data_IF_437558760594
#
_entry.id   IF_437558760594
#
_cell.length_a   1.000
_cell.length_b   1.000
_cell.length_c   1.000
_cell.angle_alpha   90.00
_cell.angle_beta   90.00
_cell.angle_gamma   90.00
#
_symmetry.space_group_name_H-M   'P 1'
#
loop_
_entity.id
_entity.type
_entity.pdbx_description
1 polymer ?
#
# COMPACT_ATOMS: atom_id res chain seq x y z
N UNK A 1 -9.41 -28.22 -12.13
CA UNK A 1 -8.75 -27.68 -11.98
C UNK A 1 -8.34 -26.62 -11.07
N UNK A 2 -9.59 -25.70 -11.11
CA UNK A 2 -9.73 -24.38 -10.38
C UNK A 2 -9.56 -24.61 -8.93
N UNK A 3 -10.21 -25.71 -8.20
CA UNK A 3 -10.42 -25.99 -6.73
C UNK A 3 -8.92 -26.22 -5.54
N UNK A 4 -7.74 -27.37 -6.65
CA UNK A 4 -6.61 -27.52 -6.11
C UNK A 4 -5.90 -25.66 -6.01
N UNK A 5 -6.22 -24.84 -6.90
CA UNK A 5 -4.76 -23.52 -6.75
C UNK A 5 -5.52 -22.97 -5.37
N UNK A 6 -7.32 -23.26 -5.24
CA UNK A 6 -7.66 -21.95 -4.35
C UNK A 6 -7.19 -22.97 -2.87
N UNK A 7 -7.19 -24.35 -3.02
CA UNK A 7 -6.74 -25.53 -1.96
C UNK A 7 -4.89 -24.71 -1.52
N UNK A 8 -4.65 -24.81 -2.44
CA UNK A 8 -2.76 -24.74 -2.05
C UNK A 8 -2.45 -23.14 -1.95
N UNK A 9 -3.28 -21.85 -2.46
CA UNK A 9 -3.57 -20.24 -1.96
C UNK A 9 -3.88 -20.86 -0.65
N UNK A 10 -5.24 -20.96 -0.09
CA UNK A 10 -5.16 -21.32 1.69
C UNK A 10 -3.98 -22.15 2.54
N UNK A 11 -3.68 -23.10 1.97
CA UNK A 11 -2.57 -23.31 2.79
C UNK A 11 -1.08 -22.77 2.72
N UNK A 12 -0.88 -22.03 1.78
CA UNK A 12 -0.01 -20.91 1.44
C UNK A 12 0.05 -20.21 2.57
N UNK A 13 -1.00 -19.47 2.52
CA UNK A 13 -1.37 -18.43 3.43
C UNK A 13 -1.51 -19.28 5.40
N UNK A 14 -1.86 -20.16 5.26
CA UNK A 14 -1.62 -21.03 6.69
C UNK A 14 -0.09 -21.32 7.38
N UNK A 15 0.46 -21.46 6.06
CA UNK A 15 2.17 -21.60 6.26
C UNK A 15 2.51 -20.42 6.48
N UNK A 16 2.58 -18.98 5.61
CA UNK A 16 3.07 -17.77 6.18
C UNK A 16 2.60 -17.55 7.24
N UNK A 17 1.20 -17.59 8.11
CA UNK A 17 0.70 -17.37 9.26
C UNK A 17 1.49 -18.20 10.77
N UNK A 18 1.64 -19.72 10.22
CA UNK A 18 2.76 -20.47 11.12
C UNK A 18 4.02 -19.57 11.18
N UNK A 19 4.72 -19.42 9.99
CA UNK A 19 6.15 -18.82 10.39
C UNK A 19 6.26 -17.59 10.67
N UNK A 20 5.19 -16.27 10.19
CA UNK A 20 5.46 -15.45 11.60
C UNK A 20 3.83 -14.29 10.48
N UNK A 21 3.07 -13.77 11.55
CA UNK A 21 1.63 -13.35 11.02
C UNK A 21 2.13 -11.96 10.99
N UNK A 22 3.58 -11.39 11.53
CA UNK A 22 3.27 -10.02 11.01
C UNK A 22 3.71 -9.88 9.18
N UNK A 23 3.97 -10.70 8.55
CA UNK A 23 4.38 -10.97 7.34
C UNK A 23 2.92 -10.61 6.79
N UNK A 24 1.65 -11.48 7.07
CA UNK A 24 0.17 -11.29 6.53
C UNK A 24 -0.11 -9.86 6.57
N UNK A 25 -0.06 -9.11 7.92
CA UNK A 25 -0.07 -8.28 8.09
C UNK A 25 0.03 -6.81 7.86
N UNK A 26 1.44 -7.24 7.13
CA UNK A 26 1.83 -6.28 6.45
C UNK A 26 1.57 -6.37 5.32
N UNK A 27 1.40 -7.03 4.60
CA UNK A 27 0.63 -7.62 3.38
C UNK A 27 -0.44 -7.12 3.43
N UNK A 28 -1.37 -6.97 4.15
CA UNK A 28 -2.53 -6.43 4.52
C UNK A 28 -2.36 -4.73 4.27
N UNK A 29 -1.76 -4.31 4.89
CA UNK A 29 -1.28 -2.82 5.31
C UNK A 29 -0.66 -2.56 3.75
N UNK A 30 -0.21 -2.56 3.63
CA UNK A 30 0.46 -2.58 1.61
C UNK A 30 -0.44 -2.17 1.12
N UNK A 31 -1.79 -3.51 0.82
CA UNK A 31 -3.10 -3.31 0.35
C UNK A 31 -3.86 -2.02 0.44
N UNK A 32 -3.79 -2.10 1.96
CA UNK A 32 -4.78 -1.03 2.29
C UNK A 32 -3.86 0.33 1.45
N UNK A 33 -2.80 0.74 2.19
CA UNK A 33 -2.26 1.51 1.68
C UNK A 33 -2.04 1.98 -0.23
N UNK A 34 -1.77 0.37 -1.27
CA UNK A 34 -2.07 0.95 -2.13
C UNK A 34 -3.75 1.49 -2.75
N UNK A 35 -4.49 1.22 -2.07
CA UNK A 35 -5.92 1.83 -2.14
C UNK A 35 -6.13 3.27 -1.84
N UNK A 36 -5.41 3.68 -1.01
CA UNK A 36 -5.21 5.40 -0.38
C UNK A 36 -4.71 5.91 -1.03
N UNK A 37 -3.06 5.68 -1.60
CA UNK A 37 -2.43 5.94 -2.89
C UNK A 37 -2.88 7.04 -3.72
N UNK A 38 -3.66 6.53 -4.57
CA UNK A 38 -4.19 7.34 -5.57
C UNK A 38 -5.04 8.30 -5.23
N UNK A 39 -5.97 8.47 -3.89
CA UNK A 39 -7.28 9.36 -3.67
C UNK A 39 -6.65 10.60 -3.52
N UNK A 40 -5.45 11.61 -2.60
CA UNK A 40 -5.02 13.00 -3.41
C UNK A 40 -4.66 13.14 -3.98
N UNK A 41 -4.83 12.45 -5.58
CA UNK A 41 -4.96 12.97 -6.67
C UNK A 41 -5.94 12.48 -7.55
N UNK A 42 -6.44 12.27 -6.44
CA UNK A 42 -8.10 12.39 -7.10
C UNK A 42 -9.03 13.77 -6.72
N UNK A 43 -9.00 13.61 -5.09
CA UNK A 43 -9.90 14.52 -4.09
C UNK A 43 -8.86 16.15 -4.01
N UNK A 44 -7.63 16.43 -4.53
CA UNK A 44 -7.00 18.05 -4.41
C UNK A 44 -7.07 18.05 -6.01
N UNK A 45 -7.03 17.78 -6.93
CA UNK A 45 -7.39 18.36 -8.29
C UNK A 45 -8.64 19.00 -8.44
N UNK A 46 -9.65 18.06 -7.89
CA UNK A 46 -11.21 18.90 -7.92
C UNK A 46 -11.35 20.22 -7.15
N UNK A 47 -10.35 20.21 -5.78
CA UNK A 47 -10.47 21.31 -5.06
C UNK A 47 -9.95 22.19 -5.73
N UNK A 48 -8.53 22.15 -6.43
CA UNK A 48 -7.77 23.04 -6.82
C UNK A 48 -8.68 23.68 -8.30
N UNK A 49 -9.15 22.73 -8.95
CA UNK A 49 -10.01 23.40 -10.36
C UNK A 49 -11.53 24.28 -9.37
N UNK A 50 -11.82 23.67 -8.49
CA UNK A 50 -12.91 24.30 -7.96
C UNK A 50 -12.52 26.02 -7.44
N UNK A 51 -11.41 25.64 -6.91
CA UNK A 51 -10.93 27.09 -6.34
C UNK A 51 -10.12 28.50 -7.20
N UNK A 52 -10.13 27.76 -8.30
CA UNK A 52 -9.71 28.77 -9.60
C UNK A 52 -10.83 28.80 -10.23
N UNK A 53 -11.84 28.42 -10.25
CA UNK A 53 -13.41 28.18 -10.78
C UNK A 53 -14.07 29.79 -10.49
N UNK A 54 -13.67 29.21 -8.82
CA UNK A 54 -14.50 30.89 -8.31
C UNK A 54 -13.56 31.45 -8.01
N UNK A 55 -12.51 32.04 -8.57
CA UNK A 55 -11.60 33.35 -8.77
C UNK A 55 -10.67 33.37 -7.38
N UNK A 56 -10.46 32.42 -6.50
CA UNK A 56 -10.18 32.36 -5.34
C UNK A 56 -8.23 32.84 -5.82
N UNK A 57 -7.91 33.80 -4.78
CA UNK A 57 -6.64 34.30 -4.73
C UNK A 57 -5.78 32.87 -4.61
N UNK A 58 -4.31 33.36 -4.73
CA UNK A 58 -3.01 32.78 -5.34
C UNK A 58 -3.12 31.87 -3.91
N UNK A 59 -2.67 32.42 -2.29
CA UNK A 59 -2.85 31.94 -1.26
C UNK A 59 -4.20 30.93 -0.78
N UNK A 60 -5.19 30.33 -1.37
CA UNK A 60 -6.45 29.75 -1.41
C UNK A 60 -5.93 28.78 -2.36
N UNK A 61 -5.85 28.79 -3.27
CA UNK A 61 -5.50 27.85 -4.57
C UNK A 61 -3.81 27.30 -4.23
N UNK A 62 -3.07 27.86 -3.23
CA UNK A 62 -1.85 27.46 -3.02
C UNK A 62 -2.06 26.07 -1.94
N UNK A 63 -3.25 26.53 -0.97
CA UNK A 63 -3.01 25.40 0.34
C UNK A 63 -3.60 23.97 -0.02
N UNK A 64 -4.70 23.78 -1.04
CA UNK A 64 -5.07 22.45 -1.73
C UNK A 64 -3.76 21.59 -2.23
N UNK A 65 -2.85 22.88 -3.04
CA UNK A 65 -1.93 22.57 -3.65
C UNK A 65 -0.79 21.77 -2.87
N UNK A 66 -0.80 22.53 -1.69
CA UNK A 66 0.32 22.10 -0.69
C UNK A 66 -0.27 20.53 0.26
N UNK A 67 -1.56 20.58 0.42
CA UNK A 67 -2.24 19.00 1.00
C UNK A 67 -2.28 18.14 -0.14
N UNK A 68 -2.11 18.22 -1.20
CA UNK A 68 -1.76 16.89 -2.70
C UNK A 68 -0.16 16.83 -2.01
N UNK A 69 0.68 18.02 -1.69
CA UNK A 69 2.21 17.45 -1.94
C UNK A 69 2.17 17.20 -0.81
N UNK A 70 2.02 17.40 0.17
CA UNK A 70 2.32 16.71 1.55
C UNK A 70 1.96 15.11 1.72
N UNK A 71 0.37 15.01 1.30
CA UNK A 71 -0.75 13.94 1.49
C UNK A 71 0.13 12.87 0.46
N UNK A 72 0.41 13.31 -0.65
CA UNK A 72 1.22 12.23 -1.56
C UNK A 72 2.76 12.04 -1.21
N UNK A 73 3.15 12.48 -0.46
CA UNK A 73 4.68 12.54 -0.12
C UNK A 73 3.84 11.22 1.37
N UNK A 74 3.48 11.83 2.41
CA UNK A 74 3.68 10.65 3.62
C UNK A 74 2.82 9.25 2.96
N UNK A 75 2.23 9.35 1.34
CA UNK A 75 1.66 7.67 1.43
C UNK A 75 2.99 7.15 0.74
N UNK A 76 3.57 7.67 0.13
CA UNK A 76 4.66 7.65 -0.91
C UNK A 76 5.91 6.83 0.22
N UNK A 77 5.97 7.95 1.05
CA UNK A 77 7.00 7.04 2.66
C UNK A 77 6.67 5.96 3.21
N UNK A 78 5.06 5.93 3.32
CA UNK A 78 4.82 4.67 3.98
C UNK A 78 4.60 3.48 2.91
N UNK A 79 4.46 3.57 1.90
CA UNK A 79 4.22 2.64 1.17
C UNK A 79 5.51 2.00 0.96
N UNK A 80 6.59 3.32 0.42
CA UNK A 80 8.05 2.50 0.77
C UNK A 80 8.66 2.01 1.81
N UNK A 81 8.24 2.39 2.53
CA UNK A 81 8.54 1.84 4.17
C UNK A 81 7.98 -0.03 4.41
N UNK A 82 6.87 0.15 3.56
CA UNK A 82 6.23 -1.04 3.85
C UNK A 82 6.82 -2.03 2.90
N UNK A 83 6.99 -1.56 1.60
CA UNK A 83 7.49 -2.72 0.62
C UNK A 83 9.16 -3.15 1.17
N UNK A 84 9.57 -2.13 1.72
CA UNK A 84 11.00 -2.54 2.13
C UNK A 84 10.83 -3.89 3.41
N UNK A 85 10.03 -3.16 4.12
CA UNK A 85 9.79 -4.22 5.09
C UNK A 85 9.33 -5.80 4.45
N UNK A 86 8.29 -5.61 3.70
CA UNK A 86 7.51 -6.60 3.03
C UNK A 86 8.22 -7.61 1.85
N UNK A 87 9.59 -7.06 1.42
CA UNK A 87 10.74 -7.64 1.00
C UNK A 87 11.35 -8.22 1.88
N UNK A 88 12.01 -8.17 2.69
CA UNK A 88 12.86 -8.90 3.71
C UNK A 88 11.59 -10.19 4.41
N UNK A 89 10.58 -10.14 4.63
CA UNK A 89 9.72 -11.39 5.10
C UNK A 89 9.53 -12.04 4.03
N UNK A 90 9.26 -11.27 2.85
CA UNK A 90 9.28 -12.16 1.48
C UNK A 90 10.23 -13.47 0.92
N UNK A 91 11.52 -13.04 1.70
CA UNK A 91 12.83 -13.33 1.44
C UNK A 91 12.80 -14.73 2.16
N UNK A 92 12.67 -13.96 3.68
CA UNK A 92 13.39 -15.01 5.12
C UNK A 92 11.63 -15.83 4.41
N UNK A 93 10.96 -15.80 4.39
CA UNK A 93 9.55 -16.42 3.68
C UNK A 93 9.87 -18.04 2.82
N UNK A 94 10.89 -17.21 1.89
CA UNK A 94 11.40 -18.02 0.94
C UNK A 94 12.43 -19.03 1.71
N UNK A 95 13.26 -18.78 2.27
CA UNK A 95 14.02 -19.39 2.73
C UNK A 95 13.52 -20.56 3.73
N UNK A 96 12.65 -20.29 4.91
CA UNK A 96 11.88 -21.28 5.29
C UNK A 96 11.29 -22.18 4.74
N UNK A 97 10.63 -21.73 3.30
CA UNK A 97 10.34 -23.01 2.25
C UNK A 97 11.28 -23.85 1.52
N UNK A 98 12.48 -23.12 1.43
CA UNK A 98 13.40 -24.16 0.87
C UNK A 98 14.16 -24.65 2.10
N UNK A 99 14.01 -24.60 3.20
CA UNK A 99 14.70 -25.21 4.07
C UNK A 99 13.99 -26.85 4.73
N UNK A 100 12.81 -26.51 4.58
CA UNK A 100 11.74 -27.38 4.85
C UNK A 100 11.23 -28.45 4.10
N UNK A 101 11.39 -27.83 3.12
CA UNK A 101 10.38 -28.77 1.91
C UNK A 101 11.70 -29.05 0.94
N UNK A 102 12.87 -29.59 1.16
CA UNK A 102 14.16 -30.36 0.43
C UNK A 102 13.77 -31.52 1.13
#
# INVERSE_FOLDING_TARGET
>A
MKKHTLESIIYLFRLSWSWNPAYLMLLLCSVIVSILLPLPAIIFPAWIVDSLLVGANFEEALLPVLGLAASTFILALLNTWIQRKQILLQSGFKDFLNYNYK
#
